data_IF_924210303843
#
_entry.id   IF_924210303843
#
_cell.length_a   1.000
_cell.length_b   1.000
_cell.length_c   1.000
_cell.angle_alpha   90.00
_cell.angle_beta   90.00
_cell.angle_gamma   90.00
#
_symmetry.space_group_name_H-M   'P 1'
#
loop_
_entity.id
_entity.type
_entity.pdbx_description
1 polymer ?
#
# COMPACT_ATOMS: atom_id res chain seq x y z
N UNK A 1 -9.53 13.95 18.76
CA UNK A 1 -9.41 12.94 19.01
C UNK A 1 -9.82 12.63 17.90
N UNK A 2 -9.13 11.53 17.60
CA UNK A 2 -9.78 11.00 15.76
C UNK A 2 -10.42 9.87 15.75
N UNK A 3 -11.68 8.94 15.21
CA UNK A 3 -12.44 7.52 14.83
C UNK A 3 -12.30 7.53 13.66
N UNK A 4 -11.36 6.17 13.77
CA UNK A 4 -11.42 5.31 12.32
C UNK A 4 -11.97 4.21 12.10
N UNK A 5 -13.22 4.14 11.05
CA UNK A 5 -14.56 3.39 11.04
C UNK A 5 -13.63 1.73 9.93
N UNK A 6 -12.53 0.71 10.54
CA UNK A 6 -11.65 0.09 9.96
C UNK A 6 -13.29 -0.55 9.00
N UNK A 7 -14.62 -0.61 9.48
CA UNK A 7 -15.49 -1.24 8.86
C UNK A 7 -16.00 -0.63 7.82
N UNK A 8 -16.16 0.78 7.54
CA UNK A 8 -16.34 1.43 6.23
C UNK A 8 -15.06 1.03 5.52
N UNK A 9 -13.83 0.68 5.92
CA UNK A 9 -12.85 0.18 4.87
C UNK A 9 -13.16 -0.82 4.29
N UNK A 10 -13.27 -1.61 5.26
CA UNK A 10 -13.47 -3.29 4.68
C UNK A 10 -15.26 -2.86 3.63
N UNK A 11 -16.07 -2.46 4.26
CA UNK A 11 -17.15 -2.53 3.25
C UNK A 11 -16.90 -2.02 1.70
N UNK A 12 -16.03 -0.78 1.73
CA UNK A 12 -15.27 -0.23 0.78
C UNK A 12 -14.72 -1.23 -0.17
N UNK A 13 -13.07 -1.76 0.13
CA UNK A 13 -12.91 -3.02 -0.45
C UNK A 13 -14.01 -4.24 -1.26
N UNK A 14 -15.10 -4.38 -0.39
CA UNK A 14 -15.68 -5.74 -1.01
C UNK A 14 -16.56 -5.02 -2.06
N UNK A 15 -17.30 -3.40 -2.01
CA UNK A 15 -17.49 -2.60 -2.88
C UNK A 15 -17.04 -2.81 -4.34
N UNK A 16 -15.80 -2.46 -4.08
CA UNK A 16 -14.51 -2.72 -5.29
C UNK A 16 -14.52 -3.79 -5.85
N UNK A 17 -14.45 -5.10 -4.64
CA UNK A 17 -14.58 -6.04 -5.67
C UNK A 17 -15.32 -6.26 -6.13
N UNK A 18 -16.86 -6.17 -6.01
CA UNK A 18 -18.06 -6.08 -6.86
C UNK A 18 -18.20 -5.49 -8.12
N UNK A 19 -17.50 -4.22 -8.02
CA UNK A 19 -17.69 -3.15 -9.12
C UNK A 19 -16.34 -3.43 -10.53
N UNK A 20 -15.43 -4.07 -9.60
CA UNK A 20 -14.11 -4.09 -10.81
C UNK A 20 -13.38 -5.61 -10.10
N UNK A 21 -14.32 -6.49 -10.83
CA UNK A 21 -13.51 -7.92 -10.59
C UNK A 21 -12.23 -8.11 -10.85
N UNK A 22 -11.93 -7.73 -12.27
CA UNK A 22 -10.58 -7.39 -12.84
C UNK A 22 -9.54 -6.80 -12.41
N UNK A 23 -9.85 -5.76 -11.58
CA UNK A 23 -9.07 -4.83 -11.36
C UNK A 23 -8.24 -4.95 -9.90
N UNK A 24 -6.84 -5.23 -9.34
CA UNK A 24 -6.52 -5.54 -8.07
C UNK A 24 -6.36 -4.19 -7.45
N UNK A 25 -6.66 -3.79 -6.39
CA UNK A 25 -6.41 -2.33 -6.02
C UNK A 25 -5.07 -2.14 -4.99
N UNK A 26 -4.18 -1.35 -5.38
CA UNK A 26 -3.69 -1.31 -4.79
C UNK A 26 -3.59 0.08 -3.89
N UNK A 27 -3.89 0.50 -2.77
CA UNK A 27 -4.17 1.62 -1.58
C UNK A 27 -2.97 2.61 -1.61
N UNK A 28 -3.15 3.70 -2.05
CA UNK A 28 -2.56 4.93 -1.87
C UNK A 28 -1.86 4.76 -0.46
N UNK A 29 -0.92 5.31 -0.08
CA UNK A 29 -0.21 4.63 1.74
C UNK A 29 -0.66 6.52 2.15
N UNK A 30 -0.01 7.02 0.95
CA UNK A 30 0.18 9.00 0.93
C UNK A 30 -1.26 9.48 1.51
N UNK A 31 -2.49 8.97 1.01
CA UNK A 31 -4.21 9.15 1.40
C UNK A 31 -4.44 9.20 2.86
N UNK A 32 -3.61 8.10 3.78
CA UNK A 32 -3.60 7.68 5.19
C UNK A 32 -3.37 6.65 5.76
N UNK A 33 -1.84 7.01 5.89
CA UNK A 33 -0.88 6.04 6.45
C UNK A 33 -0.79 5.46 8.36
N UNK A 34 -2.12 5.54 8.92
CA UNK A 34 -2.67 4.66 9.81
C UNK A 34 -2.64 3.52 9.91
N UNK A 35 -1.55 2.76 10.95
CA UNK A 35 -1.13 1.59 11.13
C UNK A 35 -2.47 0.10 11.10
N UNK A 36 -3.41 0.75 11.64
CA UNK A 36 -4.95 -0.06 11.97
C UNK A 36 -5.52 -0.49 10.48
N UNK A 37 -5.87 0.99 9.38
CA UNK A 37 -6.20 0.93 8.58
C UNK A 37 -5.34 0.40 7.54
N UNK A 38 -3.95 0.47 7.56
CA UNK A 38 -3.00 -0.41 6.29
C UNK A 38 -2.90 -1.83 6.80
N UNK A 39 -2.62 -2.26 8.03
CA UNK A 39 -3.00 -3.42 8.59
C UNK A 39 -4.61 -4.22 8.62
N UNK A 40 -5.55 -4.13 8.71
CA UNK A 40 -6.85 -4.16 7.45
C UNK A 40 -6.24 -4.39 6.12
N UNK A 41 -5.97 -3.46 5.15
CA UNK A 41 -5.62 -2.98 4.36
C UNK A 41 -4.39 -4.84 3.55
N UNK A 42 -3.84 -4.75 4.47
CA UNK A 42 -2.62 -5.84 3.92
C UNK A 42 -3.85 -7.38 4.29
N UNK A 43 -4.23 -7.34 5.59
CA UNK A 43 -4.57 -8.73 5.57
C UNK A 43 -5.83 -9.10 4.37
N UNK A 44 -6.61 -8.25 4.26
CA UNK A 44 -7.62 -8.08 2.90
C UNK A 44 -7.11 -8.72 1.63
N UNK A 45 -5.95 -8.33 1.36
CA UNK A 45 -5.29 -9.17 0.56
C UNK A 45 -4.58 -7.51 -0.83
N UNK A 46 -5.20 -6.38 -0.22
CA UNK A 46 -4.85 -5.45 -1.01
C UNK A 46 -3.74 -5.29 -1.75
N UNK A 47 -2.71 -4.21 -2.75
CA UNK A 47 -1.36 -3.79 -2.99
C UNK A 47 -1.88 -2.48 -1.99
N UNK A 48 -0.26 -1.72 -2.18
CA UNK A 48 0.13 -0.37 -1.67
C UNK A 48 0.90 0.31 -3.29
N UNK A 49 0.30 1.06 -3.12
CA UNK A 49 0.88 2.33 -3.81
C UNK A 49 1.96 3.65 -2.66
N UNK A 50 3.28 3.06 -2.56
CA UNK A 50 4.07 3.69 -2.14
C UNK A 50 4.85 4.67 -2.69
N UNK A 51 4.95 6.04 -1.96
CA UNK A 51 5.37 7.26 -3.01
C UNK A 51 7.14 7.42 -1.95
N UNK A 52 7.08 6.94 -1.35
CA UNK A 52 8.21 7.03 -0.54
C UNK A 52 8.79 5.96 0.26
N UNK A 53 10.11 5.73 0.34
CA UNK A 53 11.11 5.12 1.34
C UNK A 53 10.39 4.41 2.48
N UNK A 54 9.71 5.82 3.66
CA UNK A 54 9.07 5.33 4.43
C UNK A 54 8.16 4.39 4.54
N UNK A 55 6.97 4.94 3.01
CA UNK A 55 5.58 4.02 3.26
C UNK A 55 5.42 2.63 2.81
N UNK A 56 7.27 2.46 2.04
CA UNK A 56 7.72 1.14 1.36
C UNK A 56 7.95 0.47 3.03
N UNK A 57 8.90 1.31 4.28
CA UNK A 57 8.82 0.37 5.01
C UNK A 57 8.06 0.08 6.26
N UNK A 58 6.79 0.95 6.10
CA UNK A 58 5.34 0.51 6.91
C UNK A 58 4.59 -0.52 6.39
N UNK A 59 4.67 -0.58 5.31
CA UNK A 59 4.10 -1.69 4.50
C UNK A 59 4.81 -3.24 4.54
N UNK A 60 5.90 -3.06 4.58
CA UNK A 60 6.64 -4.10 4.61
C UNK A 60 6.83 -4.54 5.82
N UNK A 61 6.72 -3.83 6.97
CA UNK A 61 6.49 -4.27 8.78
C UNK A 61 5.37 -4.69 9.13
N UNK A 62 4.68 -4.58 7.88
CA UNK A 62 3.20 -5.40 8.30
C UNK A 62 3.14 -6.72 7.21
N UNK A 63 4.43 -7.47 7.31
CA UNK A 63 4.43 -8.74 6.24
C UNK A 63 3.80 -8.73 4.86
N UNK A 64 4.10 -7.41 4.68
CA UNK A 64 3.54 -7.34 3.27
C UNK A 64 4.66 -7.87 1.76
N UNK A 65 4.20 -8.66 0.94
CA UNK A 65 4.96 -9.52 -0.15
C UNK A 65 5.22 -8.05 -0.89
N UNK A 66 6.70 -8.00 -1.61
CA UNK A 66 7.02 -7.40 -2.40
C UNK A 66 6.64 -7.16 -3.35
N UNK A 67 5.84 -8.03 -4.07
CA UNK A 67 5.17 -7.90 -5.17
C UNK A 67 4.05 -7.27 -5.39
N UNK A 68 3.23 -7.06 -3.81
CA UNK A 68 2.10 -5.80 -3.96
C UNK A 68 2.16 -4.73 -3.41
N UNK A 69 3.70 -4.22 -3.63
CA UNK A 69 4.02 -2.86 -3.29
C UNK A 69 4.43 -2.26 -5.42
N UNK A 70 3.60 -1.29 -5.21
CA UNK A 70 4.50 -0.63 -6.50
C UNK A 70 5.03 0.64 -6.07
N UNK A 71 6.39 1.06 -6.21
CA UNK A 71 6.78 2.22 -5.84
C UNK A 71 6.53 3.77 -7.01
N UNK A 72 4.90 4.37 -7.42
CA UNK A 72 4.48 4.84 -7.80
C UNK A 72 4.73 6.19 -7.54
N UNK A 73 5.66 7.23 -6.78
CA UNK A 73 6.56 8.34 -7.26
C UNK A 73 6.91 8.18 -8.59
N UNK A 74 6.81 9.51 -9.18
CA UNK A 74 7.64 9.65 -10.85
C UNK A 74 9.02 9.81 -10.38
N UNK A 75 9.16 10.97 -9.40
CA UNK A 75 10.47 11.51 -8.96
C UNK A 75 11.28 10.99 -7.58
N UNK A 76 12.09 9.84 -8.06
CA UNK A 76 12.51 9.37 -6.72
C UNK A 76 14.42 9.21 -6.72
N UNK A 77 14.46 9.21 -5.41
CA UNK A 77 15.83 9.86 -4.98
C UNK A 77 16.67 8.48 -5.67
N UNK A 78 17.98 8.37 -6.25
CA UNK A 78 18.82 7.35 -6.33
C UNK A 78 19.21 6.23 -4.82
N UNK A 79 19.68 7.10 -3.50
CA UNK A 79 18.92 6.12 -2.30
C UNK A 79 17.98 5.90 -2.28
N UNK A 80 16.61 6.19 -2.70
CA UNK A 80 15.57 5.52 -2.29
C UNK A 80 15.28 4.07 -3.39
N UNK A 81 15.86 4.61 -4.19
CA UNK A 81 15.44 3.12 -5.77
C UNK A 81 16.25 2.02 -4.92
N UNK A 82 17.50 2.62 -4.37
CA UNK A 82 18.77 1.64 -4.33
C UNK A 82 17.75 0.77 -2.85
N UNK A 83 16.91 1.67 -2.15
CA UNK A 83 16.54 1.08 -0.46
C UNK A 83 15.33 0.15 -1.37
N UNK A 84 14.33 0.57 -2.21
CA UNK A 84 13.57 -0.26 -2.80
C UNK A 84 13.71 -1.61 -3.73
N UNK A 85 14.86 -1.65 -3.96
CA UNK A 85 15.73 -2.91 -5.24
C UNK A 85 15.87 -3.69 -3.30
N UNK A 86 16.60 -3.00 -3.03
CA UNK A 86 17.04 -4.12 -0.87
C UNK A 86 16.10 -4.53 -0.47
N UNK A 87 14.40 -3.61 -0.92
CA UNK A 87 13.09 -4.42 0.03
C UNK A 87 12.56 -5.63 -1.03
N UNK A 88 13.57 -5.91 -2.29
CA UNK A 88 12.89 -6.21 -3.09
C UNK A 88 11.62 -5.71 -3.89
N UNK A 89 11.25 -4.54 -4.06
CA UNK A 89 9.99 -4.24 -4.82
C UNK A 89 10.35 -3.73 -5.80
N UNK A 90 10.39 -4.34 -6.88
CA UNK A 90 10.80 -4.11 -8.14
C UNK A 90 10.22 -3.35 -9.22
N UNK A 91 8.69 -2.93 -8.98
CA UNK A 91 7.79 -2.34 -9.54
C UNK A 91 7.40 -1.18 -9.57
N UNK A 92 7.60 -0.36 -10.36
CA UNK A 92 7.98 1.74 -10.48
C UNK A 92 7.49 2.00 -11.69
N UNK A 93 6.96 3.43 -11.40
CA UNK A 93 6.73 4.12 -12.27
C UNK A 93 7.66 5.16 -13.07
#
# INVERSE_FOLDING_TARGET
>A
FYIIDLGDAVAKYNLWKKLFPEAIPHYAVKCNDDPGLLATFASLGIGFDCASKGEIAMVKDLGVASDRIIYANPCKQKSHIKYAKDQGVMLMT
#
